data_IF_614227908706
#
_entry.id   IF_614227908706
#
_cell.length_a   1.000
_cell.length_b   1.000
_cell.length_c   1.000
_cell.angle_alpha   90.00
_cell.angle_beta   90.00
_cell.angle_gamma   90.00
#
_symmetry.space_group_name_H-M   'P 1'
#
loop_
_entity.id
_entity.type
_entity.pdbx_description
1 polymer ?
#
# COMPACT_ATOMS: atom_id res chain seq x y z
N UNK A 1 -10.99 -26.17 25.37
CA UNK A 1 -11.73 -24.43 24.63
C UNK A 1 -12.46 -24.20 25.18
N UNK A 2 -12.65 -22.49 26.04
CA UNK A 2 -13.47 -22.15 26.73
C UNK A 2 -14.86 -21.57 25.83
N UNK A 3 -15.54 -21.93 26.40
CA UNK A 3 -16.93 -21.36 25.82
C UNK A 3 -16.87 -19.96 24.92
N UNK A 4 -16.39 -19.38 25.71
CA UNK A 4 -15.99 -17.94 25.67
C UNK A 4 -14.59 -17.53 24.06
N UNK A 5 -13.95 -18.35 23.98
CA UNK A 5 -13.22 -18.49 22.79
C UNK A 5 -14.22 -19.07 21.34
N UNK A 6 -14.75 -19.86 21.94
CA UNK A 6 -15.72 -20.12 20.81
C UNK A 6 -16.67 -19.37 20.21
N UNK A 7 -17.23 -18.34 21.12
CA UNK A 7 -18.06 -17.24 21.23
C UNK A 7 -17.54 -16.30 19.98
N UNK A 8 -16.57 -15.76 21.29
CA UNK A 8 -15.32 -14.65 20.11
C UNK A 8 -15.35 -15.17 18.53
N UNK A 9 -14.31 -16.26 18.51
CA UNK A 9 -14.03 -16.90 16.92
C UNK A 9 -14.90 -17.12 16.22
N UNK A 10 -16.18 -17.49 16.54
CA UNK A 10 -17.57 -17.49 15.92
C UNK A 10 -17.67 -16.29 15.46
N UNK A 11 -17.59 -15.01 16.70
CA UNK A 11 -18.36 -13.70 15.97
C UNK A 11 -17.23 -13.16 15.01
N UNK A 12 -16.32 -13.54 15.13
CA UNK A 12 -15.04 -12.93 14.52
C UNK A 12 -15.13 -13.51 12.83
N UNK A 13 -15.44 -14.75 12.45
CA UNK A 13 -15.51 -15.46 11.78
C UNK A 13 -17.20 -14.92 10.59
N UNK A 14 -18.06 -14.46 11.35
CA UNK A 14 -19.59 -14.23 10.73
C UNK A 14 -18.85 -13.25 10.11
N UNK A 15 -18.47 -12.07 11.14
CA UNK A 15 -17.87 -10.56 10.87
C UNK A 15 -17.07 -11.13 9.04
N UNK A 16 -15.89 -11.78 9.18
CA UNK A 16 -15.19 -11.51 8.57
C UNK A 16 -16.09 -11.89 7.25
N UNK A 17 -17.03 -13.09 7.20
CA UNK A 17 -17.49 -13.40 5.97
C UNK A 17 -18.88 -12.93 5.86
N UNK A 18 -19.42 -11.82 6.35
CA UNK A 18 -20.08 -10.84 5.71
C UNK A 18 -19.22 -9.38 4.85
N UNK A 19 -18.42 -9.22 5.74
CA UNK A 19 -17.16 -8.17 4.90
C UNK A 19 -17.02 -8.92 3.85
N UNK A 20 -16.28 -9.90 3.62
CA UNK A 20 -16.01 -10.60 2.00
C UNK A 20 -17.18 -10.80 0.86
N UNK A 21 -18.33 -11.03 1.61
CA UNK A 21 -19.48 -10.95 1.05
C UNK A 21 -19.55 -9.75 -0.06
N UNK A 22 -19.31 -9.01 1.58
CA UNK A 22 -19.40 -7.21 0.74
C UNK A 22 -18.02 -7.05 -0.30
N UNK A 23 -17.21 -6.98 -0.43
CA UNK A 23 -15.70 -7.27 -1.03
C UNK A 23 -16.18 -7.70 -2.27
N UNK A 24 -16.53 -8.99 -2.08
CA UNK A 24 -16.86 -10.15 -3.48
C UNK A 24 -17.96 -9.34 -4.28
N UNK A 25 -18.60 -8.56 -3.89
CA UNK A 25 -20.02 -7.68 -4.29
C UNK A 25 -19.50 -6.49 -5.45
N UNK A 26 -19.01 -5.60 -4.11
CA UNK A 26 -18.77 -4.00 -4.73
C UNK A 26 -17.43 -3.92 -5.18
N UNK A 27 -16.18 -4.57 -4.95
CA UNK A 27 -15.16 -4.20 -4.82
C UNK A 27 -14.25 -5.61 -5.79
N UNK A 28 -14.81 -6.52 -6.48
CA UNK A 28 -13.68 -7.51 -7.29
C UNK A 28 -13.25 -7.17 -8.58
N UNK A 29 -13.44 -5.91 -8.95
CA UNK A 29 -13.37 -5.56 -10.25
C UNK A 29 -11.75 -4.89 -10.05
N UNK A 30 -11.58 -4.24 -8.55
CA UNK A 30 -10.34 -3.38 -8.32
C UNK A 30 -9.15 -4.55 -7.78
N UNK A 31 -8.24 -4.20 -8.20
CA UNK A 31 -6.95 -5.02 -7.42
C UNK A 31 -6.71 -5.30 -6.21
N UNK A 32 -7.09 -4.21 -5.29
CA UNK A 32 -6.81 -4.13 -4.06
C UNK A 32 -7.95 -4.60 -3.10
N UNK A 33 -9.10 -4.85 -4.04
CA UNK A 33 -10.08 -5.44 -3.34
C UNK A 33 -9.97 -6.63 -2.90
N UNK A 34 -9.43 -7.38 -4.37
CA UNK A 34 -9.50 -8.44 -4.64
C UNK A 34 -8.08 -9.10 -3.61
N UNK A 35 -6.98 -8.74 -3.48
CA UNK A 35 -6.57 -8.59 -2.28
C UNK A 35 -6.85 -9.16 -1.07
N UNK A 36 -7.67 -7.92 -1.06
CA UNK A 36 -8.51 -7.57 0.06
C UNK A 36 -9.49 -8.77 1.12
N UNK A 37 -10.21 -8.96 0.05
CA UNK A 37 -10.60 -10.62 -0.12
C UNK A 37 -9.96 -12.02 -0.32
N UNK A 38 -8.78 -12.09 -0.32
CA UNK A 38 -7.72 -13.12 0.15
C UNK A 38 -7.10 -13.03 1.35
N UNK A 39 -7.32 -12.04 1.78
CA UNK A 39 -6.67 -11.47 3.10
C UNK A 39 -7.48 -11.74 4.08
N UNK A 40 -8.60 -11.42 4.09
CA UNK A 40 -10.21 -11.72 5.18
C UNK A 40 -9.94 -13.47 4.73
N UNK A 41 -9.83 -13.97 4.11
CA UNK A 41 -10.25 -15.57 3.79
C UNK A 41 -9.25 -16.48 4.54
N UNK A 42 -8.50 -15.79 4.49
CA UNK A 42 -7.04 -16.23 5.33
C UNK A 42 -6.80 -16.08 6.32
N UNK A 43 -6.97 -14.80 7.52
CA UNK A 43 -7.84 -14.54 8.45
C UNK A 43 -8.92 -15.35 9.09
N UNK A 44 -9.83 -15.82 8.28
CA UNK A 44 -11.01 -16.64 8.24
C UNK A 44 -10.58 -17.70 9.00
N UNK A 45 -9.46 -18.66 8.00
CA UNK A 45 -9.37 -20.23 8.06
C UNK A 45 -7.96 -19.98 9.24
N UNK A 46 -7.46 -18.92 9.70
CA UNK A 46 -6.47 -19.16 10.55
C UNK A 46 -7.33 -19.12 11.94
N UNK A 47 -8.39 -18.04 12.21
CA UNK A 47 -9.50 -18.38 13.24
C UNK A 47 -10.19 -19.60 13.62
N UNK A 48 -10.33 -19.97 11.80
CA UNK A 48 -11.49 -21.31 12.18
C UNK A 48 -9.99 -22.66 12.55
N UNK A 49 -8.85 -22.48 12.84
CA UNK A 49 -7.82 -23.40 13.12
C UNK A 49 -8.12 -24.05 13.94
N UNK A 50 -7.97 -23.55 15.29
CA UNK A 50 -8.53 -24.54 16.24
C UNK A 50 -9.98 -25.01 16.76
N UNK A 51 -10.11 -24.61 16.03
CA UNK A 51 -12.03 -24.73 16.12
C UNK A 51 -12.27 -26.02 15.67
N UNK A 52 -11.46 -26.81 14.31
CA UNK A 52 -11.78 -28.12 13.43
C UNK A 52 -10.80 -28.99 13.97
N UNK A 53 -11.09 -29.90 14.90
CA UNK A 53 -10.05 -30.79 15.65
C UNK A 53 -10.02 -32.07 14.35
N UNK A 54 -8.48 -33.01 13.96
CA UNK A 54 -8.64 -33.73 13.47
C UNK A 54 -9.50 -33.83 11.92
N UNK A 55 -8.63 -33.33 10.89
CA UNK A 55 -8.87 -33.38 9.91
C UNK A 55 -7.63 -33.81 8.77
N UNK A 56 -8.22 -34.64 7.76
CA UNK A 56 -7.45 -35.67 7.57
C UNK A 56 -5.87 -34.65 6.96
N UNK A 57 -4.97 -34.93 6.38
CA UNK A 57 -3.68 -34.25 6.04
C UNK A 57 -4.17 -33.78 4.58
N UNK A 58 -4.62 -34.03 3.63
CA UNK A 58 -5.31 -33.20 2.75
C UNK A 58 -5.89 -32.09 3.19
N UNK A 59 -6.91 -31.82 4.51
CA UNK A 59 -7.37 -30.71 4.53
C UNK A 59 -7.09 -29.57 5.51
N UNK A 60 -5.63 -30.22 6.41
CA UNK A 60 -4.45 -29.32 6.70
C UNK A 60 -3.82 -28.27 5.80
N UNK A 61 -3.55 -29.08 5.10
CA UNK A 61 -3.50 -28.34 3.51
C UNK A 61 -3.77 -27.13 3.25
N UNK A 62 -5.20 -27.58 3.17
CA UNK A 62 -6.23 -26.61 2.57
C UNK A 62 -6.59 -25.50 3.46
N UNK A 63 -6.63 -25.44 4.78
CA UNK A 63 -6.70 -24.63 5.76
C UNK A 63 -5.47 -23.60 5.98
N UNK A 64 -3.96 -24.29 6.15
CA UNK A 64 -2.96 -23.81 6.35
C UNK A 64 -2.50 -22.94 5.24
N UNK A 65 -3.00 -23.40 4.00
CA UNK A 65 -2.00 -22.66 2.58
C UNK A 65 -3.02 -21.07 2.67
N UNK A 66 -4.10 -20.84 2.95
CA UNK A 66 -4.58 -19.43 3.09
C UNK A 66 -3.86 -18.90 3.89
N UNK A 67 -3.83 -19.55 5.19
CA UNK A 67 -3.32 -18.76 6.60
C UNK A 67 -2.03 -18.28 6.32
N UNK A 68 -0.85 -19.14 5.86
CA UNK A 68 0.70 -18.84 5.01
C UNK A 68 0.31 -17.59 4.16
N UNK A 69 -0.26 -17.27 3.53
CA UNK A 69 -0.53 -16.77 2.66
C UNK A 69 -1.01 -14.94 2.94
N UNK A 70 -1.26 -15.19 4.75
CA UNK A 70 -1.93 -14.04 4.93
C UNK A 70 -0.51 -12.66 4.58
N UNK A 71 0.20 -12.70 5.28
CA UNK A 71 1.56 -11.56 4.92
C UNK A 71 1.80 -11.73 3.74
N UNK A 72 1.84 -12.16 2.73
CA UNK A 72 1.83 -11.92 1.21
C UNK A 72 0.86 -11.17 0.52
N UNK A 73 -0.15 -11.45 0.74
CA UNK A 73 -1.63 -11.47 0.56
C UNK A 73 -1.88 -9.63 1.18
N UNK A 74 -1.37 -9.40 2.21
CA UNK A 74 -1.46 -8.20 2.86
C UNK A 74 -0.22 -7.09 2.03
N UNK A 75 0.74 -7.67 1.85
CA UNK A 75 1.94 -6.50 0.85
C UNK A 75 1.42 -6.61 -0.51
N UNK A 76 0.48 -7.55 -1.31
CA UNK A 76 -0.18 -7.40 -2.32
C UNK A 76 -1.21 -6.49 -2.18
N UNK A 77 -2.03 -6.33 -1.07
CA UNK A 77 -3.12 -5.27 -0.72
C UNK A 77 -2.25 -3.56 -0.90
N UNK A 78 -1.81 -4.09 0.07
CA UNK A 78 -0.88 -2.47 0.62
C UNK A 78 -0.27 -2.21 -0.78
N UNK A 79 0.62 -2.65 -1.41
CA UNK A 79 0.68 -2.53 -2.94
C UNK A 79 0.10 -1.57 -3.37
N UNK A 80 -1.22 -2.55 -4.09
CA UNK A 80 -2.04 -2.16 -5.08
C UNK A 80 -2.97 -1.27 -4.18
N UNK A 81 -2.86 -0.71 -2.88
CA UNK A 81 -3.54 0.50 -2.69
C UNK A 81 -2.85 1.35 -2.98
N UNK A 82 -1.63 1.18 -2.63
CA UNK A 82 -0.58 2.35 -2.95
C UNK A 82 0.00 3.06 -3.95
N UNK A 83 0.00 2.07 -4.97
CA UNK A 83 0.89 2.23 -6.24
C UNK A 83 -0.48 2.09 -7.52
N UNK A 84 -0.98 3.06 -7.95
CA UNK A 84 -1.62 3.80 -9.39
C UNK A 84 -0.30 3.28 -10.05
N UNK A 85 -0.94 2.09 -10.93
CA UNK A 85 -0.05 1.75 -12.69
C UNK A 85 1.05 0.95 -12.62
N UNK A 86 1.65 0.53 -11.48
CA UNK A 86 3.09 0.28 -10.98
C UNK A 86 2.86 -1.27 -11.43
N UNK A 87 3.51 -2.12 -11.90
CA UNK A 87 3.07 -3.69 -11.73
C UNK A 87 3.83 -3.87 -10.28
N UNK A 88 3.39 -5.03 -9.70
CA UNK A 88 3.80 -5.88 -8.45
C UNK A 88 5.47 -6.50 -8.80
N UNK A 89 6.44 -6.32 -8.44
CA UNK A 89 8.28 -6.44 -8.57
C UNK A 89 7.84 -8.35 -8.46
N UNK A 90 8.69 -8.42 -9.63
CA UNK A 90 8.77 -10.08 -10.11
C UNK A 90 9.23 -10.66 -9.12
N UNK A 91 10.62 -9.90 -8.54
CA UNK A 91 10.73 -10.75 -7.12
C UNK A 91 10.49 -10.77 -5.69
N UNK A 92 9.05 -10.13 -5.89
CA UNK A 92 8.03 -9.99 -4.58
C UNK A 92 7.25 -11.15 -4.87
N UNK A 93 6.81 -11.49 -5.98
CA UNK A 93 6.01 -12.82 -6.46
C UNK A 93 6.70 -14.21 -6.03
N UNK A 94 8.46 -14.14 -5.85
CA UNK A 94 9.16 -15.21 -5.53
C UNK A 94 9.47 -15.30 -4.51
N UNK A 95 9.36 -13.90 -3.81
CA UNK A 95 9.49 -14.37 -1.93
C UNK A 95 8.19 -14.86 -1.26
N UNK A 96 6.94 -14.28 -2.04
CA UNK A 96 5.92 -14.47 -1.62
C UNK A 96 5.93 -16.31 -1.60
N UNK A 97 6.38 -17.20 -2.94
CA UNK A 97 6.31 -17.96 -3.44
C UNK A 97 6.96 -18.80 -2.35
N UNK A 98 8.28 -18.12 -1.79
CA UNK A 98 9.44 -19.02 -1.43
C UNK A 98 8.49 -19.17 0.11
N UNK A 99 8.00 -18.15 0.90
CA UNK A 99 7.53 -17.80 2.18
C UNK A 99 6.36 -19.11 2.36
N UNK A 100 5.49 -19.45 1.34
CA UNK A 100 4.36 -20.00 1.29
C UNK A 100 5.10 -21.35 0.95
N UNK A 101 5.92 -21.56 0.66
CA UNK A 101 6.66 -23.13 0.72
C UNK A 101 6.93 -23.54 1.55
N UNK A 102 8.26 -22.75 2.32
CA UNK A 102 8.73 -22.89 3.76
C UNK A 102 7.79 -22.87 4.56
N UNK A 103 6.48 -22.02 4.86
CA UNK A 103 5.54 -21.96 5.85
C UNK A 103 4.82 -23.65 5.73
N UNK A 104 4.31 -23.76 4.54
CA UNK A 104 3.60 -25.18 4.48
C UNK A 104 4.62 -26.43 4.46
N UNK A 105 5.90 -26.23 4.33
CA UNK A 105 7.00 -27.50 4.44
C UNK A 105 6.95 -27.26 6.33
N UNK A 106 7.23 -26.33 7.20
CA UNK A 106 7.33 -26.58 8.09
C UNK A 106 6.03 -27.01 9.04
N UNK A 107 4.91 -26.44 8.58
CA UNK A 107 3.86 -27.09 8.85
C UNK A 107 3.59 -28.85 8.68
N UNK A 108 3.91 -29.28 7.73
CA UNK A 108 3.61 -30.64 6.97
C UNK A 108 4.61 -31.50 7.21
N UNK A 109 5.94 -30.94 7.17
CA UNK A 109 7.29 -31.85 7.14
C UNK A 109 7.25 -33.01 8.52
N UNK A 110 6.71 -33.83 8.36
CA UNK A 110 6.73 -35.34 9.34
C UNK A 110 8.27 -35.16 10.32
N UNK A 111 7.78 -34.45 11.89
CA UNK A 111 9.22 -34.62 12.95
C UNK A 111 9.23 -35.77 12.87
N UNK A 112 8.63 -36.87 12.77
CA UNK A 112 9.19 -38.11 13.04
C UNK A 112 10.83 -38.80 12.27
N UNK A 113 10.86 -38.22 10.60
CA UNK A 113 11.65 -38.50 10.13
C UNK A 113 12.97 -37.37 10.24
N UNK A 114 12.04 -36.28 10.08
CA UNK A 114 12.90 -34.80 10.03
C UNK A 114 12.71 -33.44 10.92
N UNK A 115 13.60 -34.00 12.14
CA UNK A 115 13.08 -32.99 13.39
C UNK A 115 13.96 -31.67 13.16
N UNK A 116 15.38 -32.17 12.57
CA UNK A 116 16.24 -31.34 12.46
C UNK A 116 15.93 -30.08 11.61
N UNK A 117 15.52 -30.52 10.16
CA UNK A 117 15.33 -30.04 9.11
C UNK A 117 13.98 -29.45 9.69
N UNK A 118 12.76 -29.78 10.36
CA UNK A 118 11.88 -29.16 10.59
C UNK A 118 11.89 -27.83 11.24
N UNK A 119 12.30 -27.97 12.45
CA UNK A 119 12.92 -26.73 13.50
C UNK A 119 13.57 -25.81 12.54
N UNK A 120 14.82 -26.17 11.91
CA UNK A 120 15.16 -25.18 10.95
C UNK A 120 14.35 -24.63 9.74
N UNK A 121 13.23 -24.93 9.26
CA UNK A 121 12.14 -24.66 8.41
C UNK A 121 11.11 -23.47 9.38
N UNK A 122 10.84 -23.72 10.63
CA UNK A 122 9.94 -22.77 11.67
C UNK A 122 10.80 -21.54 11.93
N UNK A 123 12.39 -21.93 12.19
CA UNK A 123 13.29 -20.74 12.18
C UNK A 123 13.46 -20.15 11.28
N UNK A 124 13.07 -20.53 10.03
CA UNK A 124 13.37 -19.80 8.56
C UNK A 124 12.34 -19.18 8.25
N UNK A 125 11.14 -19.68 8.45
CA UNK A 125 9.69 -18.85 8.39
C UNK A 125 9.53 -17.85 8.87
N UNK A 126 9.79 -17.51 10.15
CA UNK A 126 9.81 -16.25 10.91
C UNK A 126 10.55 -14.96 10.47
N UNK A 127 11.17 -14.45 9.64
CA UNK A 127 11.96 -13.27 9.46
C UNK A 127 11.79 -13.26 8.08
N UNK A 128 11.14 -14.14 7.51
CA UNK A 128 10.75 -14.58 6.12
C UNK A 128 9.15 -13.66 6.22
N UNK A 129 8.57 -14.17 6.85
CA UNK A 129 6.60 -13.52 7.35
C UNK A 129 6.96 -11.90 8.06
N UNK A 130 8.10 -11.77 8.62
CA UNK A 130 7.96 -10.51 9.16
C UNK A 130 8.90 -9.86 7.91
N UNK A 131 9.51 -9.66 6.85
CA UNK A 131 9.84 -8.91 5.50
C UNK A 131 8.61 -8.86 4.67
N UNK A 132 7.76 -9.58 4.50
CA UNK A 132 6.73 -9.77 3.83
C UNK A 132 5.84 -8.42 4.50
N UNK A 133 5.86 -9.31 5.75
CA UNK A 133 4.68 -7.67 6.44
C UNK A 133 5.28 -6.11 6.41
N UNK A 134 6.70 -6.17 6.76
CA UNK A 134 7.27 -4.94 6.95
C UNK A 134 7.13 -4.53 5.56
N UNK A 135 7.69 -4.95 4.52
CA UNK A 135 7.27 -4.61 2.62
C UNK A 135 5.99 -4.38 2.74
N UNK A 136 4.95 -4.60 3.07
CA UNK A 136 3.87 -4.46 3.47
C UNK A 136 3.44 -2.56 3.84
N UNK A 137 4.11 -2.67 5.08
CA UNK A 137 4.07 -1.60 5.88
C UNK A 137 5.02 -0.24 5.03
N UNK A 138 5.85 -0.79 4.78
CA UNK A 138 6.75 0.40 4.09
C UNK A 138 6.35 0.38 2.44
N UNK A 139 5.32 -0.10 2.31
CA UNK A 139 4.37 0.21 0.87
C UNK A 139 3.73 1.33 1.37
N UNK A 140 2.89 1.09 2.07
CA UNK A 140 1.70 1.98 3.07
C UNK A 140 2.46 3.77 3.56
N UNK A 141 3.73 2.98 4.39
CA UNK A 141 4.33 4.81 4.26
C UNK A 141 4.46 5.43 3.83
N UNK A 142 5.68 5.23 2.65
CA UNK A 142 5.98 5.61 1.31
C UNK A 142 5.18 6.35 1.04
N UNK A 143 3.95 5.89 0.56
CA UNK A 143 2.80 7.16 -0.40
C UNK A 143 1.76 8.05 0.58
N UNK A 144 1.75 7.45 2.22
CA UNK A 144 1.04 8.27 2.83
C UNK A 144 2.00 9.84 3.07
N UNK A 145 2.86 9.73 2.98
CA UNK A 145 3.60 10.93 2.96
C UNK A 145 3.46 11.83 1.50
N UNK A 146 3.06 11.23 0.11
CA UNK A 146 3.08 11.80 -1.03
C UNK A 146 1.36 12.17 -1.03
N UNK A 147 0.25 11.58 -0.37
CA UNK A 147 -0.72 11.21 -0.95
C UNK A 147 -1.59 12.96 -0.30
N UNK A 148 -2.21 13.67 -1.25
CA UNK A 148 -2.80 14.80 -0.67
C UNK A 148 -4.14 14.66 -0.39
N UNK A 149 -5.04 13.90 -0.50
CA UNK A 149 -6.28 12.97 -0.74
C UNK A 149 -6.44 12.74 0.78
N UNK A 150 -7.23 13.48 1.53
CA UNK A 150 -7.47 13.18 3.48
C UNK A 150 -7.35 11.61 3.60
N UNK A 151 -9.06 11.70 3.11
CA UNK A 151 -9.81 10.38 2.87
C UNK A 151 -8.61 8.82 3.23
N UNK A 152 -7.79 9.16 1.83
CA UNK A 152 -6.78 8.02 1.00
C UNK A 152 -6.14 8.09 2.48
N UNK A 153 -5.33 8.89 2.85
CA UNK A 153 -4.39 9.07 3.67
C UNK A 153 -5.01 8.65 5.12
N UNK A 154 -6.14 9.15 5.89
CA UNK A 154 -6.85 8.42 6.69
C UNK A 154 -6.94 6.85 7.06
N UNK A 155 -7.10 6.30 5.79
CA UNK A 155 -7.46 5.22 5.60
C UNK A 155 -5.60 4.23 6.09
N UNK A 156 -5.24 4.91 5.36
CA UNK A 156 -3.76 4.24 5.00
C UNK A 156 -3.21 4.13 6.83
N UNK A 157 -3.51 5.33 7.56
CA UNK A 157 -2.87 5.63 9.06
C UNK A 157 -4.04 4.79 9.44
N UNK A 158 -4.91 4.43 9.67
CA UNK A 158 -6.04 3.36 10.44
C UNK A 158 -5.14 1.92 10.18
N UNK A 159 -5.36 1.52 9.03
CA UNK A 159 -4.55 0.45 8.40
C UNK A 159 -3.23 0.05 9.03
N UNK A 160 -2.10 1.26 8.37
CA UNK A 160 -0.62 1.48 9.79
C UNK A 160 -0.79 0.94 10.52
N UNK A 161 -1.21 1.93 11.90
CA UNK A 161 -1.50 1.72 12.95
C UNK A 161 -2.27 0.34 13.55
N UNK A 162 -3.21 -0.20 12.65
CA UNK A 162 -4.02 -1.17 13.40
C UNK A 162 -3.11 -2.56 13.27
N UNK A 163 -2.85 -2.81 12.23
CA UNK A 163 -2.29 -3.71 11.18
C UNK A 163 -0.60 -3.64 11.60
N UNK A 164 -0.10 -2.59 11.68
CA UNK A 164 1.62 -2.37 12.40
C UNK A 164 1.10 -3.34 13.98
N UNK A 165 0.27 -2.81 14.94
CA UNK A 165 0.06 -2.91 16.48
C UNK A 165 -0.18 -4.25 16.27
N UNK A 166 -1.02 -4.75 15.69
CA UNK A 166 -1.76 -6.44 15.90
C UNK A 166 -0.54 -7.58 15.14
N UNK A 167 -0.13 -6.72 14.55
CA UNK A 167 1.49 -7.72 13.65
C UNK A 167 2.14 -7.85 14.84
N UNK A 168 3.01 -6.68 15.30
CA UNK A 168 3.59 -6.34 16.30
C UNK A 168 2.74 -7.50 17.77
N UNK A 169 2.19 -7.57 18.22
CA UNK A 169 1.67 -8.77 18.97
C UNK A 169 1.39 -9.67 19.07
N UNK A 170 0.62 -10.54 17.57
CA UNK A 170 1.16 -11.28 17.14
C UNK A 170 2.21 -12.15 17.15
N UNK A 171 3.08 -11.89 16.63
CA UNK A 171 4.72 -11.63 16.49
C UNK A 171 5.25 -12.05 17.85
N UNK A 172 5.25 -10.80 18.76
CA UNK A 172 6.11 -11.17 20.17
C UNK A 172 5.10 -12.30 20.53
N UNK A 173 4.13 -12.40 20.39
CA UNK A 173 3.05 -13.81 20.76
C UNK A 173 3.70 -14.88 20.77
N UNK A 174 4.27 -15.29 19.31
CA UNK A 174 4.45 -16.17 18.54
C UNK A 174 6.48 -16.29 19.05
N UNK A 175 6.89 -15.66 18.94
CA UNK A 175 8.36 -15.77 19.76
C UNK A 175 8.42 -16.05 21.21
N UNK A 176 7.47 -15.23 21.72
CA UNK A 176 7.72 -15.55 23.21
C UNK A 176 7.01 -16.71 23.84
N UNK A 177 6.12 -17.12 23.05
CA UNK A 177 5.72 -18.80 23.88
C UNK A 177 6.05 -19.92 22.03
N UNK A 178 7.18 -19.73 21.44
CA UNK A 178 7.75 -20.28 20.46
C UNK A 178 7.93 -22.14 21.15
N UNK A 179 8.38 -22.08 22.63
CA UNK A 179 8.94 -23.00 23.03
C UNK A 179 8.25 -23.62 24.47
N UNK A 180 7.13 -22.32 25.10
CA UNK A 180 6.86 -22.28 26.04
C UNK A 180 5.23 -22.67 25.72
N UNK A 181 4.64 -23.40 26.58
CA UNK A 181 2.72 -23.89 26.58
C UNK A 181 2.33 -22.54 26.50
N UNK A 182 1.09 -22.16 25.35
CA UNK A 182 0.62 -20.81 25.51
C UNK A 182 0.00 -20.94 26.55
N UNK A 183 -0.50 -19.85 27.68
CA UNK A 183 -1.30 -19.29 28.87
C UNK A 183 -2.75 -19.67 28.56
N UNK A 184 -3.75 -20.38 29.05
CA UNK A 184 -5.17 -20.93 28.65
C UNK A 184 -5.69 -19.35 28.29
N UNK A 185 -5.41 -18.07 28.91
CA UNK A 185 -5.88 -16.53 28.94
C UNK A 185 -5.67 -16.04 26.79
N UNK A 186 -4.16 -16.53 26.52
CA UNK A 186 -4.19 -15.64 25.45
C UNK A 186 -4.57 -16.09 24.32
N UNK A 187 -5.11 -17.15 23.95
CA UNK A 187 -6.18 -17.69 22.66
C UNK A 187 -7.40 -17.07 22.65
N UNK A 188 -7.69 -16.70 24.14
CA UNK A 188 -9.40 -16.08 24.26
C UNK A 188 -8.88 -14.05 23.72
N UNK A 189 -7.95 -13.65 24.52
CA UNK A 189 -7.40 -12.73 24.15
C UNK A 189 -7.44 -12.15 23.07
N UNK A 190 -7.05 -13.32 22.29
CA UNK A 190 -6.42 -13.33 20.96
C UNK A 190 -7.80 -12.84 19.87
N UNK A 191 -8.47 -14.25 20.36
CA UNK A 191 -9.96 -14.16 19.76
C UNK A 191 -10.77 -12.82 20.05
N UNK A 192 -10.71 -12.55 20.93
CA UNK A 192 -11.68 -11.06 21.78
C UNK A 192 -11.13 -9.63 20.76
N UNK A 193 -9.79 -9.60 20.75
CA UNK A 193 -9.40 -8.55 19.56
C UNK A 193 -9.28 -8.87 18.27
N UNK A 194 -9.52 -9.93 17.75
CA UNK A 194 -9.71 -10.63 16.38
C UNK A 194 -11.11 -10.07 16.42
N UNK A 195 -11.82 -10.34 17.08
CA UNK A 195 -13.52 -9.79 17.00
C UNK A 195 -13.63 -8.05 17.47
N UNK A 196 -13.22 -7.61 18.16
CA UNK A 196 -13.16 -6.29 18.41
C UNK A 196 -12.33 -5.64 16.73
N UNK A 197 -11.79 -6.10 16.26
CA UNK A 197 -11.07 -5.66 14.62
C UNK A 197 -12.11 -5.80 13.45
N UNK A 198 -12.65 -7.20 13.68
CA UNK A 198 -13.21 -7.78 12.64
C UNK A 198 -15.32 -6.42 12.47
N UNK A 199 -15.35 -6.57 14.00
CA UNK A 199 -16.47 -6.02 14.58
C UNK A 199 -16.61 -4.25 13.79
N UNK A 200 -15.17 -3.48 13.78
CA UNK A 200 -14.47 -2.31 13.74
C UNK A 200 -14.74 -1.68 12.25
N UNK A 201 -14.56 -3.31 11.38
CA UNK A 201 -14.03 -3.03 9.75
C UNK A 201 -15.15 -3.14 9.48
N UNK A 202 -16.33 -4.00 9.72
CA UNK A 202 -17.59 -4.47 9.54
C UNK A 202 -18.34 -3.06 9.78
N UNK A 203 -18.66 -2.85 10.31
CA UNK A 203 -18.87 -1.24 10.87
C UNK A 203 -18.47 -0.08 10.07
N UNK A 204 -17.33 0.22 10.14
CA UNK A 204 -16.97 0.97 9.40
C UNK A 204 -17.36 0.59 7.65
N UNK A 205 -17.01 -0.22 7.22
CA UNK A 205 -17.39 -1.03 5.77
C UNK A 205 -19.05 -1.05 5.62
N UNK A 206 -19.76 -0.93 6.71
CA UNK A 206 -21.56 -1.04 6.06
C UNK A 206 -22.32 0.37 6.38
N UNK A 207 -21.87 0.49 7.82
CA UNK A 207 -22.58 1.63 8.23
C UNK A 207 -22.23 3.22 8.70
N UNK A 208 -20.73 3.49 8.89
CA UNK A 208 -20.53 4.47 8.71
C UNK A 208 -20.10 5.41 7.24
N UNK A 209 -19.35 4.00 6.43
CA UNK A 209 -19.18 5.12 4.99
C UNK A 209 -19.32 3.70 3.76
N UNK A 210 -20.55 4.12 2.97
CA UNK A 210 -20.70 2.75 2.05
C UNK A 210 -19.84 2.84 1.01
N UNK A 211 -19.41 4.37 0.74
CA UNK A 211 -18.33 4.79 -0.67
C UNK A 211 -17.31 4.98 0.12
N UNK A 212 -16.85 5.05 1.72
CA UNK A 212 -15.47 5.51 1.72
C UNK A 212 -14.39 4.49 1.23
N UNK A 213 -14.33 3.60 0.84
CA UNK A 213 -13.51 1.93 0.50
C UNK A 213 -13.51 2.60 -1.23
N UNK A 214 -14.66 2.93 -2.11
CA UNK A 214 -14.74 3.57 -3.02
C UNK A 214 -13.83 4.84 -3.14
N UNK A 215 -13.79 5.64 -2.65
CA UNK A 215 -13.32 7.11 -2.57
C UNK A 215 -11.88 6.44 -1.88
N UNK A 216 -11.30 5.57 -1.31
CA UNK A 216 -10.28 5.48 -0.80
C UNK A 216 -9.44 4.48 -1.78
N UNK A 217 -10.15 3.69 -2.51
CA UNK A 217 -9.31 3.09 -3.76
C UNK A 217 -8.74 3.78 -4.56
N UNK A 218 -7.66 3.24 -5.32
CA UNK A 218 -7.67 3.91 -6.76
C UNK A 218 -9.07 3.59 -7.44
N UNK A 219 -9.36 4.25 -8.01
CA UNK A 219 -10.23 4.67 -9.57
C UNK A 219 -9.26 3.79 -10.80
N UNK A 220 -9.59 2.86 -10.78
CA UNK A 220 -9.14 1.50 -12.08
C UNK A 220 -9.52 2.94 -12.89
N UNK A 221 -8.42 3.52 -14.10
CA UNK A 221 -8.98 4.41 -15.37
C UNK A 221 -9.28 3.33 -16.19
N UNK A 222 -10.53 3.41 -15.86
CA UNK A 222 -12.06 3.35 -16.73
C UNK A 222 -12.09 4.94 -17.14
N UNK A 223 -11.26 4.93 -18.15
CA UNK A 223 -11.57 6.34 -19.92
C UNK A 223 -11.15 7.01 -19.15
N UNK A 224 -9.81 7.97 -19.78
CA UNK A 224 -10.25 9.69 -19.98
C UNK A 224 -11.13 9.66 -20.89
N UNK A 225 -12.46 10.03 -20.51
CA UNK A 225 -13.40 11.04 -20.66
C UNK A 225 -12.90 12.37 -19.89
N UNK A 226 -12.25 13.56 -20.27
CA UNK A 226 -12.59 14.65 -19.51
C UNK A 226 -13.51 14.86 -19.27
N UNK A 227 -14.23 14.35 -18.25
CA UNK A 227 -15.13 14.22 -17.45
C UNK A 227 -14.80 15.39 -16.88
N UNK A 228 -15.00 16.86 -17.09
CA UNK A 228 -14.74 17.70 -16.06
C UNK A 228 -15.06 17.32 -14.32
N UNK A 229 -14.20 17.63 -14.13
CA UNK A 229 -13.86 17.57 -12.30
C UNK A 229 -15.49 18.30 -12.34
N UNK A 230 -16.76 17.21 -11.37
CA UNK A 230 -17.83 18.25 -10.76
C UNK A 230 -16.95 19.28 -10.08
N UNK A 231 -16.76 21.07 -10.88
CA UNK A 231 -16.66 21.99 -10.08
C UNK A 231 -17.03 22.07 -8.53
N UNK A 232 -15.88 21.37 -7.89
CA UNK A 232 -16.58 21.17 -6.18
C UNK A 232 -16.06 22.16 -6.00
N UNK A 233 -17.36 23.47 -5.69
CA UNK A 233 -17.35 24.20 -4.98
C UNK A 233 -16.07 24.70 -4.70
N UNK A 234 -14.83 25.05 -5.42
CA UNK A 234 -13.62 25.83 -5.29
C UNK A 234 -13.97 27.07 -4.26
N UNK A 235 -13.76 26.74 -2.75
CA UNK A 235 -14.01 28.25 -2.01
C UNK A 235 -13.29 29.13 -2.93
N UNK A 236 -14.08 30.25 -3.01
CA UNK A 236 -12.96 31.38 -3.42
C UNK A 236 -11.45 31.68 -2.49
N UNK A 237 -10.50 31.33 -2.96
CA UNK A 237 -9.58 31.34 -1.91
C UNK A 237 -9.08 32.48 -1.01
N UNK A 238 -9.01 32.68 0.30
CA UNK A 238 -9.17 33.95 1.17
C UNK A 238 -7.34 34.04 0.18
N UNK A 239 -7.26 35.59 0.87
CA UNK A 239 -6.37 36.54 1.15
C UNK A 239 -5.11 35.36 1.12
N UNK A 240 -4.91 34.72 2.06
CA UNK A 240 -3.89 33.96 2.88
C UNK A 240 -3.35 32.90 1.70
N UNK A 241 -4.61 32.46 1.70
CA UNK A 241 -4.26 31.04 0.51
C UNK A 241 -4.29 31.39 -0.94
N UNK A 242 -4.17 33.27 -1.42
CA UNK A 242 -3.77 33.42 -2.80
C UNK A 242 -2.39 34.26 -2.50
N UNK A 243 -1.80 34.56 -1.86
CA UNK A 243 -0.39 34.92 -1.19
C UNK A 243 0.59 33.49 -1.12
N UNK A 244 -0.04 32.45 -0.43
CA UNK A 244 0.42 31.38 -0.59
C UNK A 244 0.71 30.60 -2.00
N UNK A 245 -0.15 30.49 -2.60
CA UNK A 245 -0.54 30.21 -4.34
C UNK A 245 0.44 30.76 -5.11
N UNK A 246 0.74 32.56 -5.17
CA UNK A 246 1.62 33.18 -5.58
C UNK A 246 2.96 32.61 -5.27
N UNK A 247 3.50 32.82 -3.81
CA UNK A 247 4.73 32.29 -3.59
C UNK A 247 5.01 31.10 -3.75
N UNK A 248 4.26 29.75 -3.40
CA UNK A 248 4.32 28.97 -4.36
C UNK A 248 4.47 28.39 -5.76
N UNK A 249 3.91 28.86 -6.83
CA UNK A 249 3.97 29.09 -8.05
C UNK A 249 5.37 29.81 -8.39
N UNK A 250 5.72 30.75 -7.82
CA UNK A 250 7.33 31.66 -7.82
C UNK A 250 8.11 30.71 -7.15
N UNK A 251 8.47 29.99 -6.47
CA UNK A 251 9.36 28.92 -5.83
C UNK A 251 9.43 27.99 -7.25
N UNK A 252 8.23 27.38 -7.34
CA UNK A 252 8.66 26.28 -8.39
C UNK A 252 9.18 26.95 -9.44
N UNK A 253 8.68 28.13 -10.13
CA UNK A 253 9.22 28.30 -11.51
C UNK A 253 10.24 28.75 -11.03
N UNK A 254 10.68 29.05 -10.36
CA UNK A 254 12.36 29.33 -9.55
C UNK A 254 13.18 28.00 -9.64
N UNK A 255 12.69 26.68 -9.98
CA UNK A 255 13.26 25.51 -10.04
C UNK A 255 13.19 24.55 -8.30
N UNK A 256 12.11 25.31 -7.43
CA UNK A 256 12.48 24.79 -6.43
C UNK A 256 12.02 23.32 -6.26
N UNK A 257 11.34 22.66 -7.25
CA UNK A 257 11.31 21.60 -7.28
C UNK A 257 12.34 20.30 -7.97
N UNK A 258 13.35 21.11 -8.44
CA UNK A 258 15.27 20.34 -8.20
C UNK A 258 15.78 19.33 -7.20
N UNK A 259 15.16 19.90 -6.36
CA UNK A 259 15.19 19.00 -5.19
C UNK A 259 15.26 17.72 -5.04
N UNK A 260 16.29 16.70 -4.80
CA UNK A 260 15.90 15.40 -4.89
C UNK A 260 15.20 14.26 -3.64
N UNK A 261 14.24 14.09 -4.03
CA UNK A 261 13.44 13.71 -2.96
C UNK A 261 12.67 14.54 -1.91
N UNK A 262 12.61 15.40 -2.85
CA UNK A 262 11.71 16.74 -2.18
C UNK A 262 10.48 16.33 -1.89
N UNK A 263 9.67 16.41 -0.28
CA UNK A 263 8.49 15.77 0.31
C UNK A 263 7.92 17.50 0.45
N UNK A 264 6.49 16.94 0.53
CA UNK A 264 5.52 18.02 0.84
C UNK A 264 5.64 19.24 2.07
N UNK A 265 6.34 18.33 3.12
CA UNK A 265 7.07 18.64 4.38
C UNK A 265 8.13 20.36 4.35
N UNK A 266 9.09 19.48 3.67
CA UNK A 266 10.15 20.17 2.94
C UNK A 266 10.03 21.58 2.50
N UNK A 267 8.79 21.36 1.14
CA UNK A 267 8.24 22.49 0.66
C UNK A 267 7.32 23.60 1.28
N UNK A 268 6.87 23.06 2.50
CA UNK A 268 6.02 23.67 3.29
C UNK A 268 7.32 24.46 4.09
N UNK A 269 7.63 23.80 4.59
CA UNK A 269 8.96 24.24 5.65
C UNK A 269 9.59 25.88 4.64
N UNK A 270 10.29 25.76 3.19
CA UNK A 270 10.83 25.99 2.27
C UNK A 270 9.91 27.43 1.90
N UNK A 271 8.14 27.43 2.35
CA UNK A 271 7.66 28.50 1.96
C UNK A 271 7.23 29.15 3.25
N UNK A 272 7.50 28.76 4.33
CA UNK A 272 7.20 29.20 5.72
C UNK A 272 5.97 29.16 6.07
N UNK A 273 5.00 27.50 5.60
CA UNK A 273 3.69 27.52 6.14
C UNK A 273 3.31 25.90 6.49
N UNK A 274 2.33 25.94 6.72
CA UNK A 274 1.59 24.53 7.66
C UNK A 274 1.47 23.78 6.66
N UNK A 275 2.17 21.81 6.31
CA UNK A 275 2.04 20.96 5.73
C UNK A 275 0.57 20.97 5.13
N UNK A 276 -0.45 20.99 6.15
CA UNK A 276 -1.52 20.95 5.93
C UNK A 276 -2.07 22.24 4.70
N UNK A 277 -1.88 23.09 4.69
CA UNK A 277 -2.29 23.97 3.98
C UNK A 277 -2.09 23.70 2.82
N UNK A 278 -0.84 23.60 2.91
CA UNK A 278 0.14 23.02 0.84
C UNK A 278 -0.88 21.99 0.48
N UNK A 279 -1.33 21.04 1.34
CA UNK A 279 -1.56 19.56 0.95
C UNK A 279 -3.58 20.11 0.44
N UNK A 280 -4.16 21.11 1.17
CA UNK A 280 -5.09 21.29 0.79
C UNK A 280 -5.27 22.53 -0.49
N UNK A 281 -4.48 23.28 -0.63
CA UNK A 281 -4.11 24.46 -1.53
C UNK A 281 -3.84 23.35 -2.96
N UNK A 282 -2.39 22.56 -2.99
CA UNK A 282 -2.28 21.47 -3.76
C UNK A 282 -3.60 20.79 -4.74
N UNK A 283 -4.44 20.12 -3.51
CA UNK A 283 -5.08 19.06 -3.99
C UNK A 283 -6.66 19.82 -4.81
N UNK A 284 -7.10 20.75 -3.24
CA UNK A 284 -8.63 21.64 -3.96
C UNK A 284 -8.44 22.68 -5.16
N UNK A 285 -7.26 23.56 -5.11
CA UNK A 285 -7.42 24.12 -6.04
C UNK A 285 -6.08 24.32 -7.33
N UNK A 286 -5.35 23.29 -6.99
CA UNK A 286 -4.54 22.53 -8.27
C UNK A 286 -4.95 20.93 -8.36
N UNK A 287 -6.21 20.75 -8.16
CA UNK A 287 -6.36 19.21 -8.90
C UNK A 287 -5.17 18.39 -8.31
N UNK A 288 -4.26 18.32 -8.43
CA UNK A 288 -3.06 17.07 -7.77
C UNK A 288 -3.49 15.97 -6.83
N UNK A 289 -4.09 15.07 -7.01
CA UNK A 289 -4.18 14.20 -5.63
C UNK A 289 -2.71 13.64 -5.55
N UNK A 290 -1.75 13.40 -5.84
CA UNK A 290 -0.37 13.31 -5.20
C UNK A 290 0.27 14.07 -5.37
N UNK A 291 1.32 14.61 -4.21
CA UNK A 291 2.82 15.26 -4.59
C UNK A 291 3.90 15.45 -5.44
N UNK A 292 3.87 13.89 -5.95
CA UNK A 292 4.84 13.79 -6.74
C UNK A 292 4.39 13.94 -8.17
N UNK A 293 2.99 13.77 -8.34
CA UNK A 293 2.40 13.91 -9.68
C UNK A 293 2.58 15.41 -10.00
N UNK A 294 2.60 16.55 -8.67
CA UNK A 294 2.54 17.80 -8.75
C UNK A 294 3.80 18.44 -9.37
N UNK A 295 5.04 17.69 -8.92
CA UNK A 295 6.43 18.03 -9.24
C UNK A 295 7.02 17.46 -10.29
N UNK A 296 6.23 16.14 -10.62
CA UNK A 296 6.49 15.29 -11.91
C UNK A 296 6.03 16.07 -13.17
N UNK A 297 4.82 17.24 -12.76
CA UNK A 297 4.85 17.87 -14.30
C UNK A 297 6.14 18.94 -14.42
N UNK A 298 6.43 19.62 -13.49
CA UNK A 298 7.78 20.92 -13.38
C UNK A 298 8.78 20.12 -14.12
N UNK A 299 9.00 19.04 -13.48
CA UNK A 299 9.94 18.16 -13.71
C UNK A 299 10.10 17.77 -15.37
N UNK A 300 8.87 17.22 -15.85
CA UNK A 300 9.23 16.87 -17.32
C UNK A 300 8.96 18.00 -18.40
N UNK A 301 7.85 19.07 -17.73
CA UNK A 301 8.37 20.02 -18.88
C UNK A 301 9.51 20.60 -18.92
N UNK A 302 10.05 20.77 -17.63
CA UNK A 302 11.86 21.16 -18.32
C UNK A 302 12.76 20.29 -18.46
N UNK A 303 12.16 18.52 -18.31
CA UNK A 303 13.55 17.78 -18.99
C UNK A 303 12.94 17.51 -20.39
N UNK A 304 11.68 18.49 -21.46
CA UNK A 304 11.19 18.35 -22.48
C UNK A 304 11.86 19.28 -23.43
N UNK A 305 11.86 20.73 -22.52
CA UNK A 305 12.84 21.68 -23.03
C UNK A 305 13.82 21.25 -22.86
N UNK A 306 14.88 20.80 -22.17
CA UNK A 306 16.29 20.63 -22.28
C UNK A 306 16.42 19.52 -23.20
N UNK A 307 15.22 18.22 -23.78
CA UNK A 307 16.10 17.37 -24.75
C UNK A 307 15.75 17.97 -25.84
N UNK A 308 15.12 18.96 -25.90
CA UNK A 308 14.42 20.12 -27.93
C UNK A 308 15.50 20.92 -27.66
N UNK A 309 16.50 21.15 -26.51
CA UNK A 309 17.63 22.35 -27.00
C UNK A 309 18.82 21.30 -27.30
N UNK A 310 19.25 22.36 -28.90
CA UNK A 310 20.72 21.81 -29.33
C UNK A 310 21.64 22.22 -28.69
N UNK A 311 21.70 23.29 -27.94
CA UNK A 311 22.94 22.90 -26.89
C UNK A 311 23.27 22.55 -26.01
N UNK A 312 22.36 21.68 -25.85
CA UNK A 312 21.92 20.49 -24.78
C UNK A 312 21.72 19.26 -25.33
N UNK A 313 21.69 18.91 -26.81
CA UNK A 313 21.79 17.34 -27.20
C UNK A 313 23.18 16.34 -26.65
N UNK A 314 24.36 17.38 -26.38
CA UNK A 314 25.49 16.55 -26.10
C UNK A 314 25.15 15.85 -24.74
N UNK A 315 24.41 16.06 -23.95
CA UNK A 315 24.38 15.81 -22.31
C UNK A 315 23.32 14.26 -22.21
N UNK A 316 23.42 13.35 -21.72
CA UNK A 316 23.11 12.17 -20.97
C UNK A 316 21.65 12.09 -20.83
N UNK A 317 20.94 11.76 -20.92
CA UNK A 317 19.22 12.02 -20.53
C UNK A 317 19.88 11.79 -19.08
N UNK A 318 20.19 10.66 -18.42
CA UNK A 318 20.08 10.49 -16.95
C UNK A 318 20.70 11.42 -16.38
N UNK A 319 21.68 12.58 -16.76
CA UNK A 319 21.90 13.86 -16.14
C UNK A 319 21.26 14.81 -16.54
N UNK A 320 20.26 15.11 -17.32
CA UNK A 320 19.24 15.92 -17.75
C UNK A 320 17.89 15.38 -16.08
N UNK A 321 18.16 14.20 -15.83
CA UNK A 321 17.19 13.48 -15.38
C UNK A 321 17.01 13.76 -13.45
N UNK A 322 18.77 13.49 -13.11
CA UNK A 322 19.35 14.01 -12.07
C UNK A 322 19.14 15.42 -11.72
N UNK A 323 19.63 16.14 -12.64
CA UNK A 323 19.37 17.95 -12.54
C UNK A 323 18.14 17.98 -12.11
N UNK A 324 16.90 17.43 -12.55
CA UNK A 324 15.67 17.90 -12.53
C UNK A 324 15.21 17.51 -11.49
N UNK A 325 15.45 16.25 -10.49
CA UNK A 325 15.60 15.86 -9.18
C UNK A 325 14.74 14.68 -9.38
N UNK A 326 15.51 13.49 -9.96
CA UNK A 326 14.94 12.24 -10.34
C UNK A 326 16.28 11.86 -9.26
N UNK A 327 16.08 10.96 -8.65
CA UNK A 327 17.07 9.49 -8.20
C UNK A 327 17.83 8.90 -9.30
N UNK A 328 16.87 8.53 -10.19
CA UNK A 328 17.61 6.97 -11.17
C UNK A 328 16.47 7.60 -12.13
N UNK A 329 17.24 6.93 -13.75
CA UNK A 329 16.30 6.72 -14.95
C UNK A 329 15.14 6.18 -14.80
N UNK A 330 15.10 5.28 -14.11
CA UNK A 330 13.82 4.54 -14.30
C UNK A 330 12.48 5.01 -13.67
N UNK A 331 12.29 5.84 -12.80
CA UNK A 331 11.08 6.42 -12.81
C UNK A 331 11.10 7.78 -13.56
N UNK A 332 11.83 8.09 -14.14
CA UNK A 332 11.85 9.54 -15.04
C UNK A 332 11.60 9.19 -16.12
N UNK A 333 12.26 8.00 -17.06
CA UNK A 333 11.54 6.98 -18.02
C UNK A 333 10.23 6.74 -18.29
N UNK A 334 9.66 6.04 -16.62
CA UNK A 334 8.12 5.90 -16.53
C UNK A 334 6.99 7.02 -16.78
N UNK A 335 7.91 8.25 -16.11
CA UNK A 335 6.95 9.55 -16.20
C UNK A 335 6.92 10.22 -17.51
N UNK A 336 8.22 9.98 -18.17
CA UNK A 336 8.17 10.67 -19.45
C UNK A 336 7.43 10.18 -20.21
N UNK A 337 7.66 8.89 -20.49
CA UNK A 337 6.46 8.01 -20.99
C UNK A 337 5.11 8.33 -20.82
N UNK A 338 4.94 8.63 -19.89
CA UNK A 338 3.14 8.54 -19.67
C UNK A 338 2.52 9.83 -19.87
N UNK A 339 3.63 10.58 -19.84
CA UNK A 339 3.13 12.33 -20.31
C UNK A 339 3.40 12.62 -21.67
N UNK A 340 4.21 11.69 -22.54
CA UNK A 340 4.32 11.40 -24.01
C UNK A 340 4.10 10.42 -24.87
N UNK A 341 3.73 9.49 -24.68
CA UNK A 341 3.79 8.79 -25.18
C UNK A 341 4.56 8.14 -25.75
N UNK A 342 6.14 8.36 -25.29
CA UNK A 342 7.13 7.85 -25.99
C UNK A 342 8.49 8.14 -24.97
N UNK A 343 9.50 7.39 -25.18
CA UNK A 343 10.68 7.44 -24.23
C UNK A 343 11.72 8.98 -24.66
N UNK A 344 12.14 9.28 -23.56
CA UNK A 344 12.85 10.20 -24.08
C UNK A 344 13.94 10.86 -24.84
N UNK A 345 14.99 9.47 -25.08
CA UNK A 345 15.50 9.33 -26.37
C UNK A 345 14.61 9.71 -27.35
N UNK A 346 13.20 9.09 -27.83
CA UNK A 346 13.01 8.89 -29.18
C UNK A 346 12.27 9.98 -28.73
N UNK A 347 11.86 11.16 -27.82
CA UNK A 347 11.56 12.75 -27.87
C UNK A 347 12.50 13.33 -28.30
N UNK A 348 13.79 13.21 -28.21
CA UNK A 348 14.66 14.01 -28.39
C UNK A 348 15.32 13.91 -29.43
N UNK A 349 15.23 12.38 -30.07
CA UNK A 349 15.68 12.37 -31.67
C UNK A 349 14.45 13.29 -32.98
N UNK A 350 13.15 13.04 -32.64
CA UNK A 350 12.07 13.94 -33.12
C UNK A 350 12.37 15.32 -32.86
N UNK A 351 12.69 15.74 -31.96
CA UNK A 351 12.58 17.25 -32.03
C UNK A 351 14.00 18.20 -32.29
N UNK A 352 15.20 17.11 -32.65
CA UNK A 352 16.63 17.61 -33.29
C UNK A 352 16.61 16.39 -34.14
N UNK A 353 16.00 15.85 -35.02
CA UNK A 353 16.02 15.22 -36.22
C UNK A 353 17.69 15.63 -37.12
N UNK A 354 18.56 14.58 -36.79
CA UNK A 354 19.93 14.85 -36.87
C UNK A 354 20.13 15.46 -38.57
#
# INVERSE_FOLDING_TARGET
>A
MTASFIFFTGSACALLLLAAAKLAISYRHQPAGRWLLVLIIGVFFYLLRPVLPDRGPLMDVLVDLPTELIPGAFWLFAFALCSECERFPRWGWALIAMSLAVGLAAAHLDAGHWPALRHWLYLLKQPLQLGLLGAGLVALLRQYQSDLVESRRNLRAVLLITIGCYMLVVVCAEFLFSYQPIPAGVPTLHAVLASGLALAACLWLLALSPGALSESLPQAAESEIEEELPEKESQPLDEQQRQLLEKLQSHMRNGGYRHTGLTIRELAEQLGTQEYMLRALINRHLGHRNFNEYLNRFRIDEASRRLADPKQAHLPVLTIALDIGYRSLSPFNAAFKRRHNQTPTEYRRQQLPI
#
